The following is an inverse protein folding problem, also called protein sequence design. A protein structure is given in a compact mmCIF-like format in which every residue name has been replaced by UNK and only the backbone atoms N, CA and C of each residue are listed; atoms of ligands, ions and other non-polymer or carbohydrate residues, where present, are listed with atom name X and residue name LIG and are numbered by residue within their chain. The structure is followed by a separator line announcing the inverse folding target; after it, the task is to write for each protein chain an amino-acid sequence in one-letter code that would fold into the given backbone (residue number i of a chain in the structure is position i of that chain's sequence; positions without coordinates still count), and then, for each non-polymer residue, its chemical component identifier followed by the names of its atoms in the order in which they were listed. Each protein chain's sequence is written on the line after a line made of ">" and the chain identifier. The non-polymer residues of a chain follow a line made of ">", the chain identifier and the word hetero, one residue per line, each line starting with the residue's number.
data_IF_146800355511
#
_entry.id   IF_146800355511
#
_cell.length_a   1.000
_cell.length_b   1.000
_cell.length_c   1.000
_cell.angle_alpha   90.00
_cell.angle_beta   90.00
_cell.angle_gamma   90.00
#
_symmetry.space_group_name_H-M   'P 1'
#
loop_
_entity.id
_entity.type
_entity.pdbx_description
1 polymer ?
#
# COMPACT_ATOMS: atom_id res chain seq x y z
N UNK A 1 4.50 13.53 7.40
CA UNK A 1 3.43 14.51 7.43
C UNK A 1 2.42 14.10 7.42
N UNK A 2 1.83 12.87 7.00
CA UNK A 2 0.71 11.95 7.85
C UNK A 2 0.63 11.55 8.57
N UNK A 3 1.19 11.29 9.52
CA UNK A 3 1.75 10.92 10.64
C UNK A 3 1.15 11.27 12.23
N UNK A 4 0.72 12.63 11.81
CA UNK A 4 0.24 13.29 12.91
C UNK A 4 -1.38 13.24 12.61
N UNK A 5 -2.31 12.61 11.50
CA UNK A 5 -3.65 12.92 10.84
C UNK A 5 -3.94 11.32 11.75
N UNK A 6 -4.18 11.47 13.31
CA UNK A 6 -4.90 10.78 13.83
C UNK A 6 -6.39 9.71 13.32
N UNK A 7 -6.93 10.89 12.32
CA UNK A 7 -8.16 10.43 11.65
C UNK A 7 -8.44 10.04 10.44
N UNK A 8 -7.29 10.18 10.14
CA UNK A 8 -7.12 9.52 8.62
C UNK A 8 -7.60 8.48 8.17
N UNK A 9 -8.99 8.04 7.45
CA UNK A 9 -9.20 6.89 6.86
C UNK A 9 -9.59 6.29 5.42
N UNK A 10 -9.47 7.68 5.06
CA UNK A 10 -9.66 7.86 3.29
C UNK A 10 -8.30 8.35 2.72
N UNK A 11 -7.14 7.90 1.96
CA UNK A 11 -6.07 8.39 1.12
C UNK A 11 -5.98 8.56 -0.44
N UNK A 12 -6.37 9.83 -1.15
CA UNK A 12 -5.98 9.80 -2.49
C UNK A 12 -4.66 10.67 -3.00
N UNK A 13 -4.01 9.84 -3.53
CA UNK A 13 -2.78 9.66 -4.19
C UNK A 13 -3.10 10.36 -5.53
N UNK A 14 -3.26 11.14 -6.34
CA UNK A 14 -3.28 11.60 -7.74
C UNK A 14 -2.07 12.24 -8.19
N UNK A 15 -1.42 11.93 -9.50
CA UNK A 15 -0.07 12.85 -9.82
C UNK A 15 0.83 12.85 -9.38
N UNK A 16 1.31 12.24 -8.12
CA UNK A 16 2.30 12.25 -6.88
C UNK A 16 3.29 11.74 -7.65
N UNK A 17 4.13 12.57 -8.33
CA UNK A 17 5.47 12.00 -9.22
C UNK A 17 6.84 11.77 -8.30
N UNK A 18 6.86 13.08 -7.02
CA UNK A 18 8.07 13.10 -6.28
C UNK A 18 7.93 12.50 -5.26
N UNK A 19 7.17 11.82 -4.88
CA UNK A 19 7.32 11.15 -3.39
C UNK A 19 8.22 9.75 -3.44
N UNK A 20 9.34 9.72 -2.43
CA UNK A 20 10.37 8.40 -2.18
C UNK A 20 8.94 7.39 -1.59
N UNK A 21 9.51 6.10 -1.99
CA UNK A 21 8.62 4.57 -1.13
C UNK A 21 8.58 5.08 0.26
N UNK A 22 9.97 5.70 1.06
CA UNK A 22 9.95 5.95 2.54
C UNK A 22 8.52 6.95 2.79
N UNK A 23 8.42 8.09 1.59
CA UNK A 23 7.22 9.15 2.23
C UNK A 23 6.00 8.30 2.10
N UNK A 24 5.62 7.40 1.06
CA UNK A 24 4.39 6.63 0.85
C UNK A 24 4.59 5.60 2.04
N UNK A 25 5.32 4.77 2.27
CA UNK A 25 5.15 3.66 3.59
C UNK A 25 5.38 4.92 5.27
N UNK A 26 5.40 6.20 4.87
CA UNK A 26 5.26 7.04 6.04
C UNK A 26 3.79 7.24 5.99
N UNK A 27 2.88 7.45 4.98
CA UNK A 27 1.72 7.33 4.77
C UNK A 27 0.56 6.43 5.04
N UNK A 28 1.05 5.18 4.95
CA UNK A 28 0.19 4.12 5.40
C UNK A 28 0.31 3.27 6.76
N UNK A 29 -0.95 4.00 7.21
CA UNK A 29 -1.40 3.78 8.48
C UNK A 29 -2.76 2.35 9.00
N UNK A 30 -2.67 2.06 9.39
CA UNK A 30 -3.54 1.03 10.07
C UNK A 30 -4.78 1.45 10.31
N UNK A 31 -5.50 2.64 10.53
CA UNK A 31 -6.41 3.22 10.34
C UNK A 31 -7.08 2.84 8.85
N UNK A 32 -6.14 3.35 8.01
CA UNK A 32 -6.69 3.75 6.76
C UNK A 32 -7.56 2.58 6.06
N UNK A 33 -8.94 2.66 5.54
CA UNK A 33 -9.87 1.48 5.24
C UNK A 33 -9.83 1.80 3.62
N UNK A 34 -9.67 2.57 3.42
CA UNK A 34 -9.80 3.26 2.04
C UNK A 34 -8.34 3.74 1.38
N UNK A 35 -7.72 3.53 0.22
CA UNK A 35 -6.30 3.66 -0.75
C UNK A 35 -6.53 3.90 -2.08
N UNK A 36 -6.73 5.26 -2.68
CA UNK A 36 -6.58 5.11 -4.04
C UNK A 36 -5.11 5.69 -4.44
N UNK A 37 -4.50 5.52 -5.49
CA UNK A 37 -3.18 5.70 -6.02
C UNK A 37 -3.72 5.74 -7.58
N UNK A 38 -3.11 7.02 -8.09
CA UNK A 38 -3.94 6.92 -9.79
C UNK A 38 -2.30 7.91 -10.50
N UNK A 39 -2.13 7.61 -11.48
CA UNK A 39 -1.07 8.94 -12.44
C UNK A 39 0.03 8.62 -11.06
N UNK A 40 0.73 7.67 -11.08
CA UNK A 40 1.78 7.70 -9.72
C UNK A 40 2.97 7.07 -10.19
N UNK A 41 4.11 7.27 -10.62
CA UNK A 41 5.19 6.28 -11.56
C UNK A 41 5.85 5.78 -10.34
N UNK A 42 6.17 6.17 -9.17
CA UNK A 42 6.83 5.17 -8.09
C UNK A 42 5.94 4.09 -7.50
N UNK A 43 5.05 3.77 -7.96
CA UNK A 43 4.60 2.45 -7.57
C UNK A 43 4.70 0.86 -8.39
N UNK A 44 5.60 0.09 -7.19
CA UNK A 44 5.79 -1.08 -8.00
C UNK A 44 5.25 -2.35 -6.54
N UNK A 45 5.61 -3.47 -7.23
CA UNK A 45 5.21 -4.71 -6.41
C UNK A 45 5.59 -4.08 -4.74
N UNK A 46 6.93 -3.40 -4.66
CA UNK A 46 7.27 -3.31 -2.92
C UNK A 46 6.18 -2.32 -2.04
N UNK A 47 5.83 -1.58 -2.74
CA UNK A 47 4.50 -0.70 -2.45
C UNK A 47 3.50 -1.65 -2.19
N UNK A 48 3.02 -2.25 -3.10
CA UNK A 48 2.09 -3.58 -2.73
C UNK A 48 2.13 -4.63 -1.51
N UNK A 49 3.36 -4.80 -1.40
CA UNK A 49 3.87 -5.37 -0.14
C UNK A 49 3.89 -4.52 1.52
N UNK A 50 4.02 -3.84 0.77
CA UNK A 50 4.06 -2.48 2.13
C UNK A 50 2.18 -2.59 2.52
N UNK A 51 1.40 -1.97 1.17
CA UNK A 51 0.40 -2.02 1.49
C UNK A 51 -0.23 -2.87 2.16
N UNK A 52 -0.24 -4.40 1.70
CA UNK A 52 -0.42 -5.48 2.48
C UNK A 52 -0.39 -5.94 3.82
N UNK A 53 0.94 -5.32 5.01
CA UNK A 53 1.44 -5.91 5.53
C UNK A 53 0.76 -3.94 6.72
N UNK A 54 1.06 -3.13 6.15
CA UNK A 54 0.93 -1.66 6.91
C UNK A 54 -1.01 -1.72 6.96
N UNK A 55 -1.76 -2.29 6.17
CA UNK A 55 -2.76 -1.78 6.36
C UNK A 55 -3.85 -2.66 6.57
N UNK A 56 -4.04 -3.51 7.85
CA UNK A 56 -4.27 -4.31 8.14
C UNK A 56 -5.84 -3.99 7.82
N UNK A 57 -6.48 -3.05 8.24
CA UNK A 57 -8.04 -2.28 8.08
C UNK A 57 -8.48 -2.37 7.00
N UNK A 58 -7.45 -2.19 5.74
CA UNK A 58 -8.13 -2.09 4.44
C UNK A 58 -9.09 -2.56 4.02
N UNK A 59 -10.69 -2.05 3.18
CA UNK A 59 -11.14 -2.83 2.55
C UNK A 59 -11.30 -2.60 1.27
N UNK A 60 -10.85 -1.16 0.72
CA UNK A 60 -10.81 -0.40 -0.47
C UNK A 60 -9.51 -0.45 -1.09
N UNK A 61 -9.01 -0.75 -2.32
CA UNK A 61 -7.72 -0.15 -2.85
C UNK A 61 -7.44 -0.21 -4.59
N UNK A 62 -7.31 0.99 -4.85
CA UNK A 62 -7.65 1.25 -6.60
C UNK A 62 -6.48 1.58 -6.58
N UNK A 63 -5.76 1.17 -7.54
CA UNK A 63 -4.42 1.33 -8.22
C UNK A 63 -4.13 1.34 -9.54
N UNK A 64 -3.72 2.37 -10.33
CA UNK A 64 -3.44 2.46 -11.53
C UNK A 64 -1.61 2.35 -11.07
N UNK A 65 -0.94 1.45 -11.31
CA UNK A 65 -0.12 1.33 -11.35
C UNK A 65 1.21 0.60 -12.88
N UNK A 66 2.24 1.09 -13.09
CA UNK A 66 2.75 0.70 -14.00
C UNK A 66 4.02 -0.10 -14.32
N UNK A 67 4.40 -0.14 -12.79
CA UNK A 67 5.78 -1.40 -12.21
C UNK A 67 4.94 -2.27 -11.19
N UNK A 68 3.78 -2.84 -11.62
CA UNK A 68 3.44 -4.07 -10.60
C UNK A 68 3.32 -5.26 -11.41
N UNK A 69 3.43 -6.34 -11.17
CA UNK A 69 3.62 -7.52 -11.70
C UNK A 69 2.78 -8.44 -10.98
N UNK A 70 2.55 -9.91 -11.50
CA UNK A 70 1.63 -10.92 -11.32
C UNK A 70 1.99 -11.25 -9.76
N UNK A 71 3.55 -10.93 -9.20
CA UNK A 71 4.00 -11.60 -8.22
C UNK A 71 3.07 -10.78 -6.63
N UNK A 72 3.08 -9.45 -7.01
CA UNK A 72 2.51 -8.70 -6.36
C UNK A 72 0.97 -8.91 -5.93
N UNK A 73 0.36 -9.92 -6.56
CA UNK A 73 -0.80 -10.66 -5.68
C UNK A 73 -0.67 -11.85 -4.74
N UNK A 74 -0.02 -12.06 -4.89
CA UNK A 74 0.72 -12.98 -3.63
C UNK A 74 0.71 -12.25 -2.18
N UNK A 75 1.01 -11.35 -2.19
CA UNK A 75 0.70 -10.40 -0.94
C UNK A 75 -0.69 -10.22 -0.80
N UNK A 76 -1.70 -10.39 -1.10
CA UNK A 76 -2.87 -10.08 -1.02
C UNK A 76 -3.61 -11.38 -0.90
N UNK A 77 -3.20 -12.58 -0.93
CA UNK A 77 -3.61 -14.11 -0.79
C UNK A 77 -2.97 -14.65 0.78
N UNK A 78 -2.28 -13.84 1.28
CA UNK A 78 -1.98 -13.92 2.52
C UNK A 78 -2.93 -13.65 3.81
N UNK A 79 -3.78 -12.78 3.65
CA UNK A 79 -4.81 -12.59 4.34
C UNK A 79 -5.64 -13.63 5.04
N UNK A 80 -5.41 -14.94 3.98
CA UNK A 80 -6.15 -16.31 4.49
C UNK A 80 -5.05 -16.94 4.56
N UNK A 81 -4.26 -17.63 5.98
CA UNK A 81 -3.95 -18.28 6.77
C UNK A 81 -2.41 -18.13 6.41
N UNK A 82 -1.37 -17.84 7.71
CA UNK A 82 -0.69 -18.29 7.58
C UNK A 82 1.05 -17.99 6.99
N UNK A 83 1.10 -17.08 6.15
CA UNK A 83 2.61 -17.03 5.45
C UNK A 83 3.48 -16.08 6.69
N UNK A 84 4.39 -17.18 6.83
CA UNK A 84 5.99 -16.94 7.80
C UNK A 84 6.86 -16.62 6.54
N UNK A 85 7.52 -15.73 6.53
CA UNK A 85 8.61 -15.49 5.48
C UNK A 85 10.14 -16.62 5.76
N UNK A 86 9.93 -17.34 6.90
CA UNK A 86 11.50 -17.69 7.81
C UNK A 86 11.38 -19.06 7.21
N UNK A 87 10.72 -19.24 6.61
CA UNK A 87 10.75 -21.03 6.16
C UNK A 87 11.43 -21.37 4.24
N UNK A 88 12.45 -20.51 3.62
CA UNK A 88 12.23 -21.37 2.56
C UNK A 88 14.05 -20.92 2.89
#
# INVERSE_FOLDING_TARGET
>A
MLEQMQGLMHLELAGCNDFTEAGLWSSLNARLTSLSVSDCINVADDAIAAISQLLPNLSELSLQAYHVTDTAMAYFTAKQVGYNPTLL
#
